data_IF_155055407764
#
_entry.id   IF_155055407764
#
_cell.length_a   1.000
_cell.length_b   1.000
_cell.length_c   1.000
_cell.angle_alpha   90.00
_cell.angle_beta   90.00
_cell.angle_gamma   90.00
#
_symmetry.space_group_name_H-M   'P 1'
#
loop_
_entity.id
_entity.type
_entity.pdbx_description
1 polymer ?
#
# COMPACT_ATOMS: atom_id res chain seq x y z
N UNK A 1 14.03 1.63 47.92
CA UNK A 1 13.12 1.81 46.13
C UNK A 1 13.82 1.33 45.76
N UNK A 2 13.73 -0.09 45.28
CA UNK A 2 14.23 -0.49 43.52
C UNK A 2 13.59 -0.13 42.75
N UNK A 3 14.34 0.45 41.97
CA UNK A 3 13.77 0.83 40.65
C UNK A 3 13.52 -0.28 39.71
N UNK A 4 12.15 -0.56 40.00
CA UNK A 4 11.48 -1.73 39.11
C UNK A 4 12.30 -1.22 37.50
N UNK A 5 13.06 -1.47 36.94
CA UNK A 5 14.09 -0.90 35.81
C UNK A 5 12.89 -2.22 34.68
N UNK A 6 12.55 -1.60 33.77
CA UNK A 6 11.85 -2.71 32.78
C UNK A 6 13.15 -3.57 32.31
N UNK A 7 14.09 -3.46 32.18
CA UNK A 7 15.04 -4.24 31.41
C UNK A 7 14.95 -5.25 32.43
N UNK A 8 14.79 -5.12 34.19
CA UNK A 8 14.96 -6.33 35.02
C UNK A 8 13.82 -7.06 35.18
N UNK A 9 12.63 -6.64 34.70
CA UNK A 9 11.74 -7.45 34.29
C UNK A 9 11.61 -8.29 32.92
N UNK A 10 12.24 -7.82 31.92
CA UNK A 10 12.65 -8.16 30.71
C UNK A 10 13.11 -9.23 31.37
N UNK A 11 14.53 -9.16 31.85
CA UNK A 11 15.71 -10.26 32.08
C UNK A 11 15.15 -11.55 32.86
N UNK A 12 14.61 -11.25 33.45
CA UNK A 12 13.45 -12.25 34.97
C UNK A 12 12.32 -12.89 33.97
N UNK A 13 11.78 -12.33 32.98
CA UNK A 13 10.58 -12.78 32.29
C UNK A 13 10.85 -14.30 31.54
N UNK A 14 10.53 -15.36 31.51
CA UNK A 14 10.10 -16.44 31.24
C UNK A 14 10.60 -16.66 29.60
N UNK A 15 11.03 -17.35 28.91
CA UNK A 15 11.73 -17.62 27.77
C UNK A 15 10.26 -17.25 26.43
N UNK A 16 9.43 -18.26 26.86
CA UNK A 16 8.09 -17.54 26.10
C UNK A 16 7.66 -16.17 26.10
N UNK A 17 7.51 -15.27 27.23
CA UNK A 17 7.07 -14.11 27.03
C UNK A 17 8.04 -13.53 26.31
N UNK A 18 9.59 -13.74 26.54
CA UNK A 18 10.78 -13.17 26.11
C UNK A 18 10.44 -12.86 24.32
N UNK A 19 10.31 -14.08 23.81
CA UNK A 19 10.30 -14.74 22.43
C UNK A 19 8.98 -13.70 21.84
N UNK A 20 7.71 -13.76 22.35
CA UNK A 20 6.98 -13.11 22.14
C UNK A 20 6.59 -11.57 21.95
N UNK A 21 7.50 -10.91 23.27
CA UNK A 21 7.93 -9.35 23.18
C UNK A 21 8.87 -9.06 22.19
N UNK A 22 9.78 -9.81 21.77
CA UNK A 22 10.68 -9.89 20.73
C UNK A 22 10.00 -10.43 19.39
N UNK A 23 9.00 -10.74 18.87
CA UNK A 23 8.16 -11.11 17.91
C UNK A 23 7.61 -9.90 17.42
N UNK A 24 6.78 -9.23 18.47
CA UNK A 24 5.93 -8.21 18.54
C UNK A 24 6.93 -6.67 18.13
N UNK A 25 7.82 -6.56 19.07
CA UNK A 25 8.71 -5.81 18.59
C UNK A 25 9.14 -5.86 16.95
N UNK A 26 9.66 -6.66 16.47
CA UNK A 26 10.04 -7.25 14.98
C UNK A 26 8.42 -6.05 14.28
N UNK A 27 7.47 -7.59 14.48
CA UNK A 27 6.59 -6.77 13.96
C UNK A 27 6.44 -5.33 13.57
N UNK A 28 6.34 -4.94 15.01
CA UNK A 28 6.32 -3.34 14.81
C UNK A 28 7.31 -2.86 14.01
N UNK A 29 8.56 -3.17 14.08
CA UNK A 29 9.67 -2.62 13.32
C UNK A 29 9.04 -2.30 11.88
N UNK A 30 8.92 -3.65 11.32
CA UNK A 30 7.93 -3.96 9.92
C UNK A 30 7.09 -3.18 9.92
N UNK A 31 6.53 -2.90 10.36
CA UNK A 31 5.04 -1.93 10.53
C UNK A 31 5.09 -0.34 9.96
N UNK A 32 6.06 -0.15 10.76
CA UNK A 32 6.84 1.44 10.47
C UNK A 32 7.14 1.51 9.32
N UNK A 33 8.27 0.24 8.46
CA UNK A 33 9.04 0.35 7.49
C UNK A 33 7.64 0.67 6.22
N UNK A 34 6.75 -0.40 6.32
CA UNK A 34 5.78 -0.37 5.36
C UNK A 34 5.29 0.94 5.71
N UNK A 35 4.70 1.30 6.76
CA UNK A 35 3.61 2.97 6.74
C UNK A 35 4.53 3.84 5.96
N UNK A 36 5.49 4.09 6.02
CA UNK A 36 6.62 5.33 5.80
C UNK A 36 6.69 4.69 4.00
N UNK A 37 6.86 3.70 3.72
CA UNK A 37 7.22 3.23 2.42
C UNK A 37 5.56 3.87 1.50
N UNK A 38 4.64 3.74 2.44
CA UNK A 38 3.36 3.56 1.61
C UNK A 38 3.02 5.01 1.34
N UNK A 39 3.34 5.67 2.41
CA UNK A 39 3.33 6.96 2.96
C UNK A 39 3.54 7.71 1.75
N UNK A 40 4.81 7.77 1.42
CA UNK A 40 5.81 8.20 0.55
C UNK A 40 5.61 7.97 -0.80
N UNK A 41 4.98 7.06 -1.25
CA UNK A 41 4.40 6.39 -2.19
C UNK A 41 2.68 7.32 -2.58
N UNK A 42 2.41 7.36 -1.75
CA UNK A 42 0.68 7.58 -2.08
C UNK A 42 1.20 9.17 -2.51
N UNK A 43 1.71 9.64 -1.53
CA UNK A 43 2.11 11.25 -1.23
C UNK A 43 2.80 11.79 -2.59
N UNK A 44 3.91 10.85 -3.31
CA UNK A 44 4.37 11.38 -4.85
C UNK A 44 3.03 11.11 -6.38
N UNK A 45 2.42 10.30 -5.96
CA UNK A 45 1.14 9.36 -6.63
C UNK A 45 0.47 10.88 -6.85
N UNK A 46 -0.40 11.37 -5.42
CA UNK A 46 -1.28 12.04 -5.94
C UNK A 46 -0.78 13.25 -5.77
N UNK A 47 0.54 13.55 -5.97
CA UNK A 47 1.17 15.18 -6.21
C UNK A 47 1.52 15.26 -7.76
N UNK A 48 1.57 14.01 -8.26
CA UNK A 48 1.75 13.74 -9.73
C UNK A 48 0.41 13.92 -10.20
N UNK A 49 -0.58 12.99 -10.13
CA UNK A 49 -1.67 13.34 -10.61
C UNK A 49 -2.75 14.69 -10.32
N UNK A 50 -2.18 15.44 -9.61
CA UNK A 50 -2.96 16.41 -9.17
C UNK A 50 -2.43 17.58 -10.09
N UNK A 51 -1.39 17.28 -10.69
CA UNK A 51 -0.32 17.99 -11.40
C UNK A 51 -0.92 18.30 -13.24
N UNK A 52 -0.70 16.28 -13.29
CA UNK A 52 -1.29 16.12 -14.35
C UNK A 52 -3.13 16.13 -15.14
N UNK A 53 -3.86 16.21 -14.10
CA UNK A 53 -5.07 16.63 -13.42
C UNK A 53 -5.44 18.24 -14.26
N UNK A 54 -4.46 18.91 -13.34
CA UNK A 54 -4.60 20.38 -14.09
C UNK A 54 -4.47 20.66 -14.82
N UNK A 55 -3.57 19.98 -16.03
CA UNK A 55 -2.80 20.43 -17.05
C UNK A 55 -3.83 19.75 -18.01
N UNK A 56 -5.04 18.43 -18.25
CA UNK A 56 -5.51 17.90 -18.65
C UNK A 56 -7.01 18.66 -18.94
N UNK A 57 -7.67 19.14 -17.70
CA UNK A 57 -8.37 20.29 -17.62
C UNK A 57 -8.63 21.82 -17.87
N UNK A 58 -7.18 21.74 -18.27
CA UNK A 58 -6.32 23.21 -18.75
C UNK A 58 -6.90 22.96 -20.21
N UNK A 59 -7.10 22.14 -20.73
CA UNK A 59 -6.96 21.27 -22.19
C UNK A 59 -5.86 21.80 -22.91
N UNK A 60 -4.99 21.43 -22.48
CA UNK A 60 -3.44 21.17 -22.91
C UNK A 60 -3.40 20.02 -23.75
N UNK A 61 -2.90 20.18 -25.11
CA UNK A 61 -2.69 19.17 -25.82
C UNK A 61 -2.21 17.50 -25.65
N UNK A 62 -3.29 16.98 -25.80
CA UNK A 62 -3.51 15.28 -25.55
C UNK A 62 -2.03 14.76 -25.77
N UNK A 63 -1.46 15.08 -27.06
CA UNK A 63 -0.31 14.29 -27.77
C UNK A 63 0.86 14.99 -26.80
N UNK A 64 1.03 15.97 -26.29
CA UNK A 64 1.99 16.38 -25.51
C UNK A 64 2.08 16.15 -24.35
N UNK A 65 0.68 15.46 -23.60
CA UNK A 65 0.65 15.52 -22.22
C UNK A 65 1.10 13.82 -22.86
N UNK A 66 1.03 13.47 -23.30
CA UNK A 66 1.26 11.46 -23.19
C UNK A 66 2.74 11.55 -23.43
N UNK A 67 3.29 12.48 -23.76
CA UNK A 67 5.02 12.63 -24.29
C UNK A 67 5.58 12.71 -23.01
N UNK A 68 4.89 13.66 -22.51
CA UNK A 68 5.36 13.99 -21.00
C UNK A 68 4.96 13.01 -19.96
N UNK A 69 4.15 12.66 -19.86
CA UNK A 69 4.00 11.15 -18.68
C UNK A 69 5.09 10.22 -19.35
N UNK A 70 4.91 10.16 -19.96
CA UNK A 70 5.34 8.85 -20.98
C UNK A 70 6.58 8.70 -20.59
N UNK A 71 7.58 9.33 -20.13
CA UNK A 71 8.67 9.54 -19.23
C UNK A 71 8.93 9.22 -17.64
N UNK A 72 7.92 9.35 -17.31
CA UNK A 72 7.74 8.65 -16.10
C UNK A 72 7.81 7.25 -15.86
N UNK A 73 8.36 6.74 -15.43
CA UNK A 73 8.50 5.20 -14.56
C UNK A 73 7.11 4.93 -13.84
N UNK A 74 6.63 6.13 -12.98
CA UNK A 74 5.87 5.87 -11.53
C UNK A 74 4.33 6.36 -12.29
N UNK A 75 3.90 5.61 -13.12
CA UNK A 75 2.93 5.73 -13.61
C UNK A 75 1.44 5.23 -12.86
N UNK A 76 0.60 5.96 -12.08
CA UNK A 76 -0.44 5.66 -11.11
C UNK A 76 -1.69 6.14 -11.07
N UNK A 77 -2.82 5.92 -11.28
CA UNK A 77 -4.00 6.53 -11.08
C UNK A 77 -4.69 7.51 -12.69
N UNK A 78 -4.30 8.72 -12.55
CA UNK A 78 -5.23 9.14 -13.80
C UNK A 78 -4.32 9.67 -15.05
N UNK A 79 -2.91 9.46 -14.74
CA UNK A 79 -1.81 9.21 -15.50
C UNK A 79 -1.95 7.89 -16.48
N UNK A 80 -1.92 6.93 -15.43
CA UNK A 80 -1.61 5.53 -15.96
C UNK A 80 -3.29 5.32 -16.74
N UNK A 81 -4.11 5.72 -16.26
CA UNK A 81 -5.61 5.30 -16.88
C UNK A 81 -5.70 6.53 -18.62
N UNK A 82 -4.89 7.41 -18.23
CA UNK A 82 -4.64 8.50 -19.31
C UNK A 82 -4.05 7.65 -20.37
N UNK A 83 -2.78 7.60 -20.58
CA UNK A 83 -1.57 6.88 -20.95
C UNK A 83 -1.95 5.21 -21.74
N UNK A 84 -2.51 4.61 -20.64
CA UNK A 84 -3.43 3.09 -21.30
C UNK A 84 -4.42 2.89 -22.47
N UNK A 85 -5.38 4.11 -21.95
CA UNK A 85 -6.33 4.73 -22.96
C UNK A 85 -6.41 4.93 -24.33
N UNK A 86 -4.61 6.17 -24.18
CA UNK A 86 -4.64 6.88 -25.10
C UNK A 86 -3.74 5.95 -26.39
N UNK A 87 -2.91 5.06 -25.44
CA UNK A 87 -2.54 3.94 -26.21
C UNK A 87 -3.75 3.26 -27.19
N UNK A 88 -4.41 2.88 -26.58
CA UNK A 88 -5.96 2.47 -27.74
C UNK A 88 -6.37 2.68 -28.33
N UNK A 89 -6.49 3.89 -28.11
CA UNK A 89 -7.24 5.09 -28.88
C UNK A 89 -6.86 5.01 -30.20
N UNK A 90 -4.91 5.18 -29.85
CA UNK A 90 -3.65 5.34 -31.22
C UNK A 90 -3.69 4.31 -31.80
N UNK A 91 -4.11 2.99 -31.40
CA UNK A 91 -4.46 1.57 -31.82
C UNK A 91 -5.06 1.48 -32.70
N UNK A 92 -6.51 1.63 -32.63
CA UNK A 92 -7.85 2.37 -33.42
C UNK A 92 -7.30 2.42 -34.89
N UNK A 93 -7.38 2.05 -35.77
CA UNK A 93 -7.87 2.13 -37.20
C UNK A 93 -9.13 2.88 -36.92
N UNK A 94 -9.56 4.18 -36.72
CA UNK A 94 -11.07 4.58 -36.99
C UNK A 94 -11.95 4.67 -37.95
N UNK A 95 -12.46 3.45 -37.95
CA UNK A 95 -13.44 3.08 -39.30
C UNK A 95 -14.54 3.79 -38.71
N UNK A 96 -15.00 4.92 -39.69
CA UNK A 96 -16.26 5.28 -39.28
C UNK A 96 -17.65 4.68 -39.31
N UNK A 97 -17.82 3.25 -39.28
CA UNK A 97 -18.74 2.16 -38.75
C UNK A 97 -18.23 1.61 -37.75
N UNK A 98 -17.43 1.19 -36.65
CA UNK A 98 -17.25 1.19 -35.24
C UNK A 98 -17.22 1.69 -34.31
N UNK A 99 -17.80 3.30 -34.31
CA UNK A 99 -17.69 3.71 -33.01
C UNK A 99 -18.02 3.43 -31.45
N UNK A 100 -18.85 2.25 -31.51
CA UNK A 100 -19.30 1.92 -30.28
C UNK A 100 -18.22 0.48 -29.95
N UNK A 101 -17.95 0.02 -30.84
CA UNK A 101 -16.94 -1.59 -30.38
C UNK A 101 -15.50 -0.42 -29.73
N UNK A 102 -15.12 0.68 -30.56
CA UNK A 102 -14.10 1.09 -30.49
C UNK A 102 -14.02 2.01 -28.98
N UNK A 103 -15.61 2.54 -28.55
CA UNK A 103 -15.50 3.02 -27.31
C UNK A 103 -15.63 2.07 -25.98
N UNK A 104 -16.20 0.81 -26.50
CA UNK A 104 -16.27 0.07 -25.53
C UNK A 104 -14.80 -0.84 -25.14
N UNK A 105 -13.96 -0.48 -26.65
CA UNK A 105 -12.55 -1.41 -26.08
C UNK A 105 -11.86 -0.20 -24.88
N UNK A 106 -11.84 0.90 -25.25
CA UNK A 106 -11.48 1.98 -24.61
C UNK A 106 -11.86 2.34 -23.11
N UNK A 107 -13.00 1.75 -22.84
CA UNK A 107 -14.02 1.79 -21.31
C UNK A 107 -12.94 0.35 -20.67
N UNK A 108 -13.01 -0.75 -21.84
CA UNK A 108 -12.36 -2.20 -21.26
C UNK A 108 -11.37 -1.60 -20.58
N UNK A 109 -10.24 -0.97 -21.48
CA UNK A 109 -8.85 -0.58 -21.17
C UNK A 109 -8.50 0.12 -19.85
N UNK A 110 -9.77 1.13 -19.78
CA UNK A 110 -9.58 2.35 -18.63
C UNK A 110 -10.03 1.11 -17.04
N UNK A 111 -10.94 -0.07 -17.06
CA UNK A 111 -11.03 -0.52 -16.30
C UNK A 111 -10.38 -1.55 -15.86
N UNK A 112 -9.17 -2.41 -16.94
CA UNK A 112 -8.33 -3.12 -16.35
C UNK A 112 -7.20 -2.12 -15.60
N UNK A 113 -7.09 -1.15 -16.72
CA UNK A 113 -5.88 0.31 -15.54
C UNK A 113 -6.31 0.57 -14.28
N UNK A 114 -7.83 0.21 -13.76
CA UNK A 114 -8.13 1.17 -12.66
C UNK A 114 -8.24 -0.05 -12.11
N UNK A 115 -8.24 -1.28 -12.13
CA UNK A 115 -8.14 -2.87 -11.39
C UNK A 115 -6.49 -3.18 -10.78
N UNK A 116 -5.57 -2.91 -11.56
CA UNK A 116 -3.82 -2.80 -11.74
C UNK A 116 -3.57 -2.23 -10.91
N UNK A 117 -3.83 -0.83 -11.17
CA UNK A 117 -3.34 0.59 -10.26
C UNK A 117 -4.04 0.27 -8.69
N UNK A 118 -5.35 -0.11 -8.83
CA UNK A 118 -5.96 -0.74 -7.45
C UNK A 118 -5.13 -1.44 -6.36
N UNK A 119 -4.44 -2.47 -7.55
CA UNK A 119 -3.70 -3.66 -6.86
C UNK A 119 -2.71 -3.65 -6.43
N UNK A 120 -2.11 -2.85 -7.23
CA UNK A 120 -0.73 -2.25 -6.50
C UNK A 120 -0.49 -1.21 -5.60
N UNK A 121 -1.76 0.16 -5.37
CA UNK A 121 -1.73 1.00 -4.33
C UNK A 121 -2.24 0.01 -2.83
N UNK A 122 -2.91 -0.73 -2.81
CA UNK A 122 -3.21 -1.91 -1.87
C UNK A 122 -2.24 -2.79 -1.40
N UNK A 123 -1.10 -3.31 -1.89
CA UNK A 123 -0.15 -3.71 -2.12
C UNK A 123 0.84 -3.62 -0.52
N UNK A 124 0.90 -4.26 0.56
CA UNK A 124 1.65 -4.33 2.17
C UNK A 124 0.39 -3.62 2.92
N UNK A 125 -1.12 -3.17 2.16
CA UNK A 125 -2.11 -3.17 3.37
C UNK A 125 -2.29 -4.31 4.22
N UNK A 126 -2.72 -5.33 3.48
CA UNK A 126 -3.43 -6.56 4.34
C UNK A 126 -2.36 -7.30 5.18
N UNK A 127 -0.82 -7.07 5.17
CA UNK A 127 -0.01 -7.01 6.13
C UNK A 127 0.15 -6.10 7.48
N UNK A 128 -0.29 -5.02 7.28
CA UNK A 128 -0.72 -3.69 8.21
C UNK A 128 -2.52 -4.20 9.11
N UNK A 129 -3.02 -4.54 7.92
CA UNK A 129 -4.88 -5.14 8.60
C UNK A 129 -4.10 -6.45 9.66
N UNK A 130 -3.42 -7.23 9.24
CA UNK A 130 -3.03 -8.63 10.09
C UNK A 130 -2.55 -8.22 11.29
N UNK A 131 -1.06 -7.70 11.26
CA UNK A 131 -0.60 -6.99 12.68
C UNK A 131 -1.03 -6.41 13.06
N UNK A 132 -2.32 -5.33 13.03
CA UNK A 132 -2.83 -4.88 13.51
C UNK A 132 -4.06 -5.45 14.41
N UNK A 133 -4.83 -6.59 13.61
CA UNK A 133 -5.50 -7.44 14.23
C UNK A 133 -5.10 -9.04 15.55
N UNK A 134 -4.17 -8.91 14.60
CA UNK A 134 -3.22 -9.68 15.48
C UNK A 134 -2.60 -9.83 16.90
N UNK A 135 -1.98 -8.66 16.57
CA UNK A 135 -0.98 -8.73 17.52
C UNK A 135 -1.63 -8.38 19.35
N UNK A 136 -2.35 -7.87 19.59
CA UNK A 136 -3.24 -7.93 20.63
C UNK A 136 -3.18 -9.14 21.08
N UNK A 137 -3.66 -10.45 20.25
CA UNK A 137 -4.17 -11.75 21.09
C UNK A 137 -2.49 -12.17 21.29
N UNK A 138 -2.09 -12.41 20.29
CA UNK A 138 -0.06 -12.42 20.90
C UNK A 138 0.51 -11.64 22.08
N UNK A 139 -0.31 -10.28 22.22
CA UNK A 139 0.09 -9.93 23.57
C UNK A 139 -0.66 -10.97 24.61
N UNK A 140 -2.24 -10.90 24.43
CA UNK A 140 -2.62 -11.78 25.43
C UNK A 140 -1.88 -13.01 26.08
N UNK A 141 -1.73 -13.96 24.82
CA UNK A 141 -1.08 -15.43 25.20
C UNK A 141 0.28 -14.76 25.78
N UNK A 142 1.20 -13.91 25.69
CA UNK A 142 2.25 -13.63 25.97
C UNK A 142 2.07 -13.21 27.99
N UNK A 143 0.57 -12.55 28.19
CA UNK A 143 0.25 -12.23 29.56
C UNK A 143 -0.35 -13.53 30.01
N UNK A 144 -1.22 -14.29 29.66
CA UNK A 144 -1.69 -15.56 30.21
C UNK A 144 -0.50 -16.62 30.55
N UNK A 145 0.28 -16.84 29.98
CA UNK A 145 1.92 -17.93 29.32
C UNK A 145 2.38 -17.31 30.67
N UNK A 146 2.64 -15.71 30.75
CA UNK A 146 3.44 -15.07 32.15
C UNK A 146 2.54 -15.58 33.61
N UNK A 147 1.49 -15.38 33.56
CA UNK A 147 0.84 -15.26 34.61
C UNK A 147 0.72 -17.12 35.09
N UNK A 148 0.78 -17.79 34.14
CA UNK A 148 0.67 -19.78 34.55
C UNK A 148 1.88 -19.39 34.81
N UNK A 149 3.48 -19.52 34.22
CA UNK A 149 4.47 -20.28 34.89
C UNK A 149 4.81 -19.26 36.14
N UNK A 150 4.26 -18.23 36.57
CA UNK A 150 4.52 -17.91 37.88
C UNK A 150 4.01 -18.43 38.77
N UNK A 151 2.57 -19.42 38.59
CA UNK A 151 1.80 -19.74 39.48
C UNK A 151 2.63 -21.39 39.51
N UNK A 152 2.98 -21.69 39.27
CA UNK A 152 3.98 -23.40 38.69
C UNK A 152 5.10 -23.06 39.55
N UNK A 153 5.78 -21.69 39.61
CA UNK A 153 6.89 -21.00 40.41
C UNK A 153 6.98 -21.09 41.72
N UNK A 154 5.51 -20.84 42.37
CA UNK A 154 5.56 -21.17 43.50
C UNK A 154 5.17 -22.46 44.59
#
# INVERSE_FOLDING_TARGET
>A
MDDISVLNLFLEAGLVVKIVMLLLFIASILSWIVIVERYNFFNKIKNLNSNFLQKFWNGEDLDKLYKEISRDESMYGAMSLFKNSFDEYKSMNFDQNNNELDLESINRTMRVSIASDEEEMNKHLPFLANVGSVSPYVGLLGTVWGIMTSFQGL
#
